data_IF_284551865574
#
_entry.id   IF_284551865574
#
_cell.length_a   1.000
_cell.length_b   1.000
_cell.length_c   1.000
_cell.angle_alpha   90.00
_cell.angle_beta   90.00
_cell.angle_gamma   90.00
#
_symmetry.space_group_name_H-M   'P 1'
#
loop_
_entity.id
_entity.type
_entity.pdbx_description
1 polymer ?
#
# COMPACT_ATOMS: atom_id res chain seq x y z
N UNK A 1 11.99 -12.79 18.25
CA UNK A 1 12.55 -11.48 17.85
C UNK A 1 13.77 -12.30 16.66
N UNK A 2 14.23 -12.99 17.31
CA UNK A 2 15.87 -13.07 16.74
C UNK A 2 16.32 -14.68 15.97
N UNK A 3 15.09 -15.42 15.47
CA UNK A 3 15.09 -16.25 14.74
C UNK A 3 14.82 -15.80 13.08
N UNK A 4 13.38 -14.75 13.17
CA UNK A 4 13.32 -14.38 12.13
C UNK A 4 14.39 -13.56 11.22
N UNK A 5 15.49 -12.69 12.60
CA UNK A 5 16.47 -12.23 11.87
C UNK A 5 17.48 -12.64 11.06
N UNK A 6 17.55 -14.08 12.18
CA UNK A 6 18.74 -15.13 11.02
C UNK A 6 18.00 -15.79 9.95
N UNK A 7 16.97 -16.06 9.89
CA UNK A 7 16.50 -16.83 8.83
C UNK A 7 16.27 -15.31 7.59
N UNK A 8 16.59 -14.65 7.69
CA UNK A 8 16.64 -13.40 6.80
C UNK A 8 18.14 -13.32 6.29
N UNK A 9 19.20 -13.24 7.08
CA UNK A 9 20.52 -13.47 6.73
C UNK A 9 20.84 -14.84 5.35
N UNK A 10 19.91 -15.85 5.79
CA UNK A 10 21.09 -16.61 5.31
C UNK A 10 20.61 -17.34 3.74
N UNK A 11 19.39 -16.70 3.15
CA UNK A 11 18.57 -16.31 1.85
C UNK A 11 18.65 -15.83 0.62
N UNK A 12 18.86 -16.80 -0.42
CA UNK A 12 19.59 -16.04 -1.90
C UNK A 12 19.62 -15.19 -2.58
N UNK A 13 20.28 -14.06 -2.78
CA UNK A 13 19.85 -12.75 -3.21
C UNK A 13 18.82 -12.46 -3.89
N UNK A 14 18.25 -13.01 -4.88
CA UNK A 14 17.26 -12.90 -5.62
C UNK A 14 15.86 -12.77 -5.03
N UNK A 15 15.51 -13.67 -4.25
CA UNK A 15 13.97 -13.89 -3.34
C UNK A 15 13.25 -12.26 -2.99
N UNK A 16 14.85 -12.11 -1.81
CA UNK A 16 14.11 -10.55 -1.41
C UNK A 16 14.45 -10.00 -1.75
N UNK A 17 14.51 -9.73 -2.88
CA UNK A 17 14.23 -8.11 -3.44
C UNK A 17 13.05 -7.42 -3.11
N UNK A 18 11.90 -7.97 -3.53
CA UNK A 18 10.17 -7.69 -3.22
C UNK A 18 9.95 -7.34 -2.23
N UNK A 19 10.05 -8.26 -0.62
CA UNK A 19 9.85 -7.85 0.39
C UNK A 19 10.81 -7.15 0.96
N UNK A 20 12.24 -7.17 0.54
CA UNK A 20 13.23 -5.77 0.99
C UNK A 20 12.65 -4.53 0.57
N UNK A 21 12.25 -4.55 -0.85
CA UNK A 21 12.21 -2.88 -0.79
C UNK A 21 10.17 -2.70 -0.55
N UNK A 22 9.87 -3.59 0.04
CA UNK A 22 8.77 -3.08 0.81
C UNK A 22 8.73 -3.05 1.98
N UNK A 23 9.25 -3.38 2.84
CA UNK A 23 10.40 -3.29 4.05
C UNK A 23 10.94 -1.64 4.24
N UNK A 24 11.69 -1.91 3.09
CA UNK A 24 12.67 -0.56 2.86
C UNK A 24 11.56 0.75 2.76
N UNK A 25 10.83 0.61 1.94
CA UNK A 25 9.67 1.42 1.68
C UNK A 25 8.84 2.03 2.66
N UNK A 26 8.49 1.00 3.24
CA UNK A 26 7.92 0.96 4.63
C UNK A 26 8.76 1.93 6.07
N UNK A 27 9.78 1.37 6.06
CA UNK A 27 10.75 1.88 6.91
C UNK A 27 11.37 3.28 6.50
N UNK A 28 11.52 3.16 5.05
CA UNK A 28 11.82 4.77 4.83
C UNK A 28 10.37 5.71 4.79
N UNK A 29 9.33 5.42 4.98
CA UNK A 29 8.25 6.68 4.79
C UNK A 29 7.26 6.41 5.97
N UNK A 30 7.72 5.20 6.93
CA UNK A 30 7.20 5.15 8.07
C UNK A 30 8.02 4.93 9.09
N UNK A 31 8.52 6.28 10.18
CA UNK A 31 9.25 6.22 11.25
C UNK A 31 8.30 5.04 12.09
N UNK A 32 8.55 3.74 12.52
CA UNK A 32 7.89 2.70 13.51
C UNK A 32 7.59 2.89 14.42
N UNK A 33 7.69 4.28 15.37
CA UNK A 33 7.18 4.44 16.19
C UNK A 33 5.84 4.85 16.49
N UNK A 34 5.04 5.12 15.03
CA UNK A 34 3.76 5.33 15.26
C UNK A 34 3.08 5.34 14.13
N UNK A 35 2.59 3.61 14.00
CA UNK A 35 1.63 2.51 13.94
C UNK A 35 0.37 3.00 14.76
N UNK A 36 -0.85 2.81 14.24
CA UNK A 36 -1.59 3.70 15.00
C UNK A 36 -2.49 3.02 16.01
N UNK A 37 -2.35 2.56 17.28
CA UNK A 37 -2.46 1.52 18.22
C UNK A 37 -4.14 1.08 18.00
N UNK A 38 -4.56 0.27 18.41
CA UNK A 38 -5.90 0.19 18.23
C UNK A 38 -6.96 0.65 19.30
N UNK A 39 -6.02 0.72 20.55
CA UNK A 39 -6.98 1.53 21.72
C UNK A 39 -6.33 2.70 21.93
N UNK A 40 -5.69 3.48 21.05
CA UNK A 40 -5.44 5.02 20.99
C UNK A 40 -6.93 5.55 20.71
N UNK A 41 -6.84 6.81 21.06
CA UNK A 41 -8.44 7.58 20.67
C UNK A 41 -8.19 8.84 19.34
N UNK A 42 -8.04 7.24 18.52
CA UNK A 42 -8.37 7.85 16.73
C UNK A 42 -9.69 7.60 16.23
N UNK A 43 -10.72 8.48 15.44
CA UNK A 43 -11.54 7.12 14.75
C UNK A 43 -11.32 6.12 13.87
N UNK A 44 -12.65 5.28 14.05
CA UNK A 44 -12.46 4.03 13.75
C UNK A 44 -12.09 4.32 12.15
N UNK A 45 -12.26 4.97 11.44
CA UNK A 45 -12.20 5.76 10.04
C UNK A 45 -10.80 5.55 10.02
N UNK A 46 -9.80 6.18 10.71
CA UNK A 46 -8.26 5.74 10.54
C UNK A 46 -7.89 4.92 10.81
N UNK A 47 -8.24 3.88 11.77
CA UNK A 47 -8.08 2.24 12.30
C UNK A 47 -7.95 1.95 10.34
N UNK A 48 -9.23 1.94 9.82
CA UNK A 48 -9.57 1.27 8.96
C UNK A 48 -8.39 1.42 7.94
N UNK A 49 -8.33 3.43 7.75
CA UNK A 49 -6.94 3.35 6.66
C UNK A 49 -5.77 3.50 7.22
N UNK A 50 -5.35 3.16 8.18
CA UNK A 50 -4.06 2.17 7.98
C UNK A 50 -3.57 1.02 7.30
N UNK A 51 -5.24 -0.28 7.93
CA UNK A 51 -5.24 -1.50 7.12
C UNK A 51 -5.54 -1.15 5.81
N UNK A 52 -6.33 -0.58 5.28
CA UNK A 52 -5.95 0.03 3.63
C UNK A 52 -4.77 0.26 2.97
N UNK A 53 -4.38 1.27 3.98
CA UNK A 53 -2.98 1.76 3.21
C UNK A 53 -1.77 0.68 3.08
N UNK A 54 -1.61 -0.22 3.91
CA UNK A 54 -0.65 -1.32 4.05
C UNK A 54 -1.46 -2.07 3.27
N UNK A 55 -2.23 -3.01 2.87
CA UNK A 55 -3.03 -3.65 2.14
C UNK A 55 -3.15 -3.14 0.78
N UNK A 56 -2.93 -2.29 0.05
CA UNK A 56 -2.97 -1.25 -0.62
C UNK A 56 -1.50 -1.55 -1.62
N UNK A 57 0.11 -1.34 -0.91
CA UNK A 57 1.06 -1.46 -0.82
C UNK A 57 1.22 -3.12 -0.83
N UNK A 58 0.74 -3.98 -0.27
CA UNK A 58 1.17 -5.41 -0.43
C UNK A 58 0.26 -5.67 -1.80
N UNK A 59 -1.04 -5.13 -2.12
CA UNK A 59 -0.90 -5.93 -3.42
C UNK A 59 -0.84 -5.37 -4.81
N UNK A 60 -0.46 -3.60 -4.80
CA UNK A 60 -0.24 -2.75 -5.88
C UNK A 60 1.50 -2.74 -6.27
N UNK A 61 1.99 -2.46 -4.86
CA UNK A 61 3.55 -2.41 -4.93
C UNK A 61 4.14 -3.35 -5.15
N UNK A 62 3.89 -4.74 -4.78
CA UNK A 62 4.63 -6.16 -4.97
C UNK A 62 4.08 -7.28 -6.18
N UNK A 63 4.89 -7.84 -6.37
CA UNK A 63 4.73 -9.21 -7.29
C UNK A 63 3.61 -10.31 -6.74
N UNK A 64 2.84 -10.91 -7.28
CA UNK A 64 1.89 -12.01 -7.13
C UNK A 64 2.45 -12.80 -6.04
N UNK A 65 3.50 -13.35 -6.40
CA UNK A 65 4.66 -14.45 -5.69
C UNK A 65 4.96 -13.74 -4.30
N UNK A 66 4.70 -12.70 -3.48
CA UNK A 66 5.13 -11.78 -2.32
C UNK A 66 3.63 -11.96 -1.81
N UNK A 67 2.67 -11.62 -2.34
CA UNK A 67 1.10 -11.66 -1.97
C UNK A 67 1.22 -12.36 -0.43
N UNK A 68 1.14 -13.53 -0.08
CA UNK A 68 0.93 -13.99 0.55
C UNK A 68 1.59 -13.63 1.94
N UNK A 69 3.19 -13.87 1.64
CA UNK A 69 3.73 -13.37 2.80
C UNK A 69 3.70 -11.66 3.42
N UNK A 70 3.43 -10.88 2.17
CA UNK A 70 3.14 -9.82 2.87
C UNK A 70 1.94 -9.25 3.61
N UNK A 71 1.33 -9.74 3.05
CA UNK A 71 -0.01 -10.03 3.85
C UNK A 71 0.14 -10.75 5.59
N UNK A 72 0.63 -12.19 5.77
CA UNK A 72 1.18 -12.50 6.79
C UNK A 72 2.09 -11.60 7.82
N UNK A 73 2.65 -11.13 7.06
CA UNK A 73 3.54 -9.42 7.75
C UNK A 73 3.18 -8.53 7.74
N UNK A 74 2.02 -8.48 7.25
CA UNK A 74 1.22 -6.89 7.73
C UNK A 74 0.16 -7.41 8.87
N UNK A 75 -0.35 -8.47 8.96
CA UNK A 75 -1.22 -9.19 9.93
C UNK A 75 -0.49 -9.20 11.02
N UNK A 76 1.05 -9.47 11.12
CA UNK A 76 1.31 -9.30 12.29
C UNK A 76 1.72 -7.88 13.26
N UNK A 77 2.27 -7.10 12.08
CA UNK A 77 2.35 -5.56 12.45
C UNK A 77 0.95 -5.05 12.63
N UNK A 78 -0.05 -5.87 12.55
CA UNK A 78 -1.47 -5.25 12.90
C UNK A 78 -1.96 -5.59 14.68
N UNK A 79 -1.53 -7.18 14.71
CA UNK A 79 -1.78 -7.49 16.33
C UNK A 79 -1.07 -7.12 16.96
N UNK A 80 0.78 -6.60 16.72
CA UNK A 80 1.32 -6.09 17.08
C UNK A 80 1.05 -4.48 17.99
N UNK A 81 0.27 -4.19 17.17
CA UNK A 81 -0.96 -2.40 17.69
C UNK A 81 -2.39 -2.77 18.08
N UNK A 82 -2.32 -3.75 18.31
CA UNK A 82 -3.57 -4.18 19.50
C UNK A 82 -4.72 -4.51 18.29
N UNK A 83 -4.56 -4.77 17.17
CA UNK A 83 -5.75 -4.80 16.30
C UNK A 83 -6.69 -6.21 16.36
N UNK A 84 -7.93 -5.88 16.37
CA UNK A 84 -8.85 -7.40 17.06
C UNK A 84 -8.91 -7.89 15.49
N UNK A 85 -8.48 -9.43 15.54
CA UNK A 85 -8.30 -10.24 14.25
C UNK A 85 -9.71 -10.30 13.45
N UNK A 86 -10.91 -10.22 14.16
CA UNK A 86 -12.13 -9.47 13.79
C UNK A 86 -11.95 -8.67 12.43
N UNK A 87 -11.61 -7.28 13.10
CA UNK A 87 -11.23 -6.43 12.59
C UNK A 87 -10.15 -6.09 11.96
N UNK A 88 -9.29 -6.79 11.69
CA UNK A 88 -8.30 -6.99 10.52
C UNK A 88 -9.16 -7.74 9.78
N UNK A 89 -9.87 -8.81 9.39
CA UNK A 89 -10.04 -9.78 8.72
C UNK A 89 -11.50 -8.84 7.55
N UNK A 90 -11.64 -8.95 8.52
CA UNK A 90 -13.36 -7.84 7.66
C UNK A 90 -12.86 -6.61 6.92
N UNK A 91 -12.06 -5.82 7.31
CA UNK A 91 -11.85 -4.79 7.08
C UNK A 91 -10.21 -4.97 5.47
N UNK A 92 -9.58 -6.08 5.84
CA UNK A 92 -8.68 -6.62 4.60
C UNK A 92 -9.78 -7.04 3.80
N UNK A 93 -10.51 -8.34 3.93
CA UNK A 93 -11.52 -8.70 2.89
C UNK A 93 -12.47 -7.70 2.09
N UNK A 94 -13.01 -6.52 3.03
CA UNK A 94 -13.40 -5.51 2.02
C UNK A 94 -12.51 -4.57 1.17
N UNK A 95 -11.24 -4.54 1.55
CA UNK A 95 -10.52 -4.01 0.89
C UNK A 95 -10.15 -5.04 -0.25
N UNK A 96 -9.46 -6.04 -0.10
CA UNK A 96 -9.73 -6.80 -1.39
C UNK A 96 -10.34 -7.08 -2.42
N UNK A 97 -11.77 -7.02 -2.24
CA UNK A 97 -12.88 -6.99 -2.90
C UNK A 97 -13.25 -5.49 -3.61
N UNK A 98 -12.75 -4.45 -3.13
CA UNK A 98 -12.73 -3.14 -3.63
C UNK A 98 -12.03 -3.00 -4.90
N UNK A 99 -10.41 -3.94 -4.42
CA UNK A 99 -9.13 -3.37 -5.41
C UNK A 99 -9.66 -4.75 -6.68
N UNK A 100 -10.42 -5.57 -6.18
CA UNK A 100 -10.56 -6.48 -7.66
C UNK A 100 -12.12 -5.98 -8.41
N UNK A 101 -12.81 -5.47 -7.76
CA UNK A 101 -14.32 -4.40 -8.54
C UNK A 101 -13.73 -3.08 -9.44
N UNK A 102 -12.41 -2.53 -8.61
CA UNK A 102 -11.91 -1.14 -9.63
C UNK A 102 -11.46 -1.77 -10.74
N UNK A 103 -11.00 -2.81 -10.38
CA UNK A 103 -9.71 -3.23 -11.56
C UNK A 103 -10.33 -3.63 -12.75
N UNK A 104 -11.81 -4.46 -12.64
CA UNK A 104 -12.46 -4.80 -13.46
C UNK A 104 -13.38 -3.17 -14.22
N UNK A 105 -14.00 -2.23 -13.58
CA UNK A 105 -13.87 -1.47 -13.76
C UNK A 105 -13.12 -0.24 -14.75
N UNK A 106 -12.41 -0.44 -14.47
CA UNK A 106 -11.73 0.13 -15.18
C UNK A 106 -11.04 -0.46 -16.30
N UNK A 107 -11.11 -1.81 -16.60
CA UNK A 107 -10.78 -2.69 -17.84
C UNK A 107 -11.92 -2.92 -18.62
N UNK A 108 -13.32 -2.46 -18.17
CA UNK A 108 -14.82 -2.26 -19.13
C UNK A 108 -14.43 -0.98 -19.60
N UNK A 109 -14.36 0.58 -18.74
CA UNK A 109 -13.67 1.30 -19.46
C UNK A 109 -12.94 1.60 -20.44
N UNK A 110 -11.93 0.95 -20.00
CA UNK A 110 -10.98 1.10 -21.15
C UNK A 110 -11.52 0.02 -22.56
N UNK A 111 -12.19 -0.62 -22.19
CA UNK A 111 -12.65 -1.57 -23.85
C UNK A 111 -13.80 -0.27 -24.08
N UNK A 112 -14.35 0.31 -23.48
CA UNK A 112 -15.55 1.34 -24.46
C UNK A 112 -14.65 2.61 -25.17
N UNK A 113 -14.00 2.76 -24.03
CA UNK A 113 -12.82 3.78 -24.51
C UNK A 113 -11.89 3.92 -26.09
N UNK A 114 -11.78 2.21 -26.14
CA UNK A 114 -10.95 2.27 -27.27
C UNK A 114 -11.53 2.19 -28.72
N UNK A 115 -13.17 2.80 -28.59
CA UNK A 115 -14.14 3.42 -30.07
C UNK A 115 -14.28 5.13 -29.62
N UNK A 116 -13.60 5.22 -28.23
CA UNK A 116 -13.59 7.01 -28.62
C UNK A 116 -12.42 7.74 -28.37
N UNK A 117 -11.59 7.72 -29.44
CA UNK A 117 -10.50 8.51 -29.44
C UNK A 117 -10.45 9.72 -29.77
N UNK A 118 -10.94 10.80 -28.92
CA UNK A 118 -10.92 11.81 -28.69
C UNK A 118 -9.40 12.82 -27.73
N UNK A 119 -8.93 13.31 -28.53
CA UNK A 119 -7.48 14.02 -28.13
C UNK A 119 -7.70 14.86 -27.48
N UNK A 120 -7.77 14.30 -25.87
CA UNK A 120 -7.14 15.11 -24.63
C UNK A 120 -6.28 16.16 -24.73
N UNK A 121 -6.45 17.33 -24.89
CA UNK A 121 -5.64 18.63 -24.83
C UNK A 121 -5.12 19.26 -23.50
N UNK A 122 -3.74 18.89 -23.03
CA UNK A 122 -3.12 19.10 -21.89
C UNK A 122 -2.82 20.41 -21.43
N UNK A 123 -3.67 21.20 -20.48
CA UNK A 123 -3.25 22.39 -20.46
C UNK A 123 -1.69 22.53 -19.83
N UNK A 124 -1.56 23.71 -20.92
CA UNK A 124 0.25 24.14 -20.78
C UNK A 124 -0.10 26.06 -20.25
N UNK A 125 0.51 26.02 -19.04
CA UNK A 125 1.25 27.07 -18.15
C UNK A 125 2.35 27.98 -18.88
N UNK A 126 1.76 29.15 -19.00
CA UNK A 126 3.50 29.91 -19.63
C UNK A 126 4.24 30.11 -18.95
N UNK A 127 5.49 29.94 -18.66
CA UNK A 127 7.01 30.92 -17.45
C UNK A 127 6.25 32.21 -17.60
N UNK A 128 6.32 32.35 -16.15
CA UNK A 128 6.63 34.12 -15.89
C UNK A 128 7.76 34.36 -15.00
N UNK A 129 8.69 35.22 -15.53
CA UNK A 129 9.84 35.50 -14.72
C UNK A 129 9.86 35.96 -14.12
N UNK A 130 10.23 36.11 -12.54
CA UNK A 130 10.34 36.61 -11.77
C UNK A 130 11.38 38.00 -12.00
N UNK A 131 10.67 39.13 -11.54
CA UNK A 131 11.26 40.41 -11.56
C UNK A 131 11.70 41.07 -10.89
N UNK A 132 13.16 41.46 -10.34
CA UNK A 132 13.97 41.88 -9.36
C UNK A 132 13.81 43.28 -9.35
N UNK A 133 13.32 43.66 -8.23
CA UNK A 133 13.63 45.14 -8.22
C UNK A 133 14.96 45.41 -7.75
N UNK A 134 15.25 46.35 -8.72
CA UNK A 134 16.63 47.24 -7.98
C UNK A 134 16.17 48.44 -7.04
#
# INVERSE_FOLDING_TARGET
KQQLLYEYYDAPAGGHQGILRMIKRIRLLYDWGRFLNFNSNHPIAQKKGTIFSLVDRAFLLSDFKFHSKNLTFLINILLDNDYPLTFIFDTVNQRIKNLIKNRHLIHRDLADNVCANESASWLTAPFIPSYRKV
#
